data_IF_387420255602
#
_entry.id   IF_387420255602
#
_cell.length_a   1.000
_cell.length_b   1.000
_cell.length_c   1.000
_cell.angle_alpha   90.00
_cell.angle_beta   90.00
_cell.angle_gamma   90.00
#
_symmetry.space_group_name_H-M   'P 1'
#
loop_
_entity.id
_entity.type
_entity.pdbx_description
1 polymer ?
#
# COMPACT_ATOMS: atom_id res chain seq x y z
N UNK A 1 -17.61 1.52 -9.73
CA UNK A 1 -16.27 2.18 -9.60
C UNK A 1 -16.17 3.28 -9.44
N UNK A 2 -15.84 4.03 -8.12
CA UNK A 2 -15.76 5.36 -8.34
C UNK A 2 -14.29 5.83 -8.83
N UNK A 3 -13.35 5.24 -8.40
CA UNK A 3 -11.52 5.15 -9.30
C UNK A 3 -11.05 4.18 -9.22
N UNK A 4 -10.11 3.51 -9.68
CA UNK A 4 -9.12 2.55 -9.71
C UNK A 4 -7.90 3.32 -9.47
N UNK A 5 -6.58 2.59 -8.79
CA UNK A 5 -5.17 2.76 -9.21
C UNK A 5 -4.62 1.70 -9.01
N UNK A 6 -3.63 1.82 -10.05
CA UNK A 6 -2.58 0.30 -9.99
C UNK A 6 -1.22 0.45 -8.93
N UNK A 7 -1.54 -1.24 -8.26
CA UNK A 7 -0.42 -1.34 -7.27
C UNK A 7 0.66 -2.30 -7.29
N UNK A 8 1.39 -2.50 -6.95
CA UNK A 8 2.75 -2.87 -7.22
C UNK A 8 3.43 -3.50 -6.27
N UNK A 9 3.36 -4.95 -5.95
CA UNK A 9 2.48 -6.12 -6.77
C UNK A 9 1.75 -6.67 -6.16
N UNK A 10 0.52 -7.53 -6.72
CA UNK A 10 0.02 -8.35 -5.75
C UNK A 10 -0.56 -8.14 -4.39
N UNK A 11 -1.49 -6.88 -4.29
CA UNK A 11 -2.24 -6.49 -3.12
C UNK A 11 -2.56 -7.77 -1.99
N UNK A 12 -2.29 -7.20 -0.57
CA UNK A 12 -3.17 -8.33 0.31
C UNK A 12 -3.96 -7.52 0.89
N UNK A 13 -4.02 -7.36 2.36
CA UNK A 13 -4.80 -6.65 3.14
C UNK A 13 -4.34 -5.38 3.02
N UNK A 14 -5.33 -4.15 2.85
CA UNK A 14 -5.52 -2.82 3.12
C UNK A 14 -6.11 -2.38 4.15
N UNK A 15 -5.52 -1.21 4.51
CA UNK A 15 -6.02 -0.63 6.08
C UNK A 15 -5.92 1.42 5.52
N UNK A 16 -6.95 1.84 6.07
CA UNK A 16 -7.43 3.08 5.64
C UNK A 16 -7.17 3.68 7.17
N UNK A 17 -6.54 4.75 7.45
CA UNK A 17 -6.50 5.84 8.74
C UNK A 17 -7.66 5.83 9.20
N UNK A 18 -7.34 5.06 11.08
CA UNK A 18 -8.79 4.95 11.81
C UNK A 18 -9.79 3.88 11.36
N UNK A 19 -9.93 3.39 10.19
CA UNK A 19 -10.89 2.90 9.14
C UNK A 19 -11.75 1.77 10.22
N UNK A 20 -11.33 0.93 11.21
CA UNK A 20 -11.55 0.34 12.51
C UNK A 20 -12.04 0.77 13.54
N UNK A 21 -12.06 1.97 13.57
CA UNK A 21 -12.92 2.78 14.49
C UNK A 21 -13.60 4.14 13.75
N UNK A 22 -14.72 4.27 14.73
CA UNK A 22 -15.53 5.41 14.60
C UNK A 22 -15.10 7.03 14.04
N UNK A 23 -14.06 6.98 14.37
CA UNK A 23 -13.08 7.99 13.46
C UNK A 23 -12.35 8.24 12.53
N UNK A 24 -12.58 6.98 11.62
CA UNK A 24 -12.25 7.00 10.49
C UNK A 24 -12.11 8.21 9.67
N UNK A 25 -11.08 8.58 8.55
CA UNK A 25 -10.75 9.77 8.64
C UNK A 25 -11.23 10.08 7.02
N UNK A 26 -10.94 9.11 6.02
CA UNK A 26 -10.82 9.12 5.11
C UNK A 26 -9.67 9.84 4.26
N UNK A 27 -8.59 10.08 4.92
CA UNK A 27 -7.47 10.45 4.41
C UNK A 27 -6.24 9.49 3.91
N UNK A 28 -5.92 8.53 4.41
CA UNK A 28 -4.52 7.41 3.89
C UNK A 28 -5.40 6.50 3.93
N UNK A 29 -5.11 5.51 2.52
CA UNK A 29 -4.92 4.23 2.43
C UNK A 29 -3.51 3.44 2.65
N UNK A 30 -3.24 2.31 3.45
CA UNK A 30 -1.62 1.49 3.39
C UNK A 30 -2.10 -0.12 2.10
N UNK A 31 -1.96 0.10 1.94
CA UNK A 31 -1.69 -0.90 0.92
C UNK A 31 -0.32 -2.51 0.88
N UNK A 32 -0.69 -3.74 1.38
CA UNK A 32 0.38 -4.14 1.37
C UNK A 32 0.64 -5.20 0.23
N UNK A 33 1.73 -4.64 -0.35
CA UNK A 33 1.64 -5.73 -1.89
C UNK A 33 3.00 -6.93 -1.66
N UNK A 34 2.71 -8.10 -1.94
CA UNK A 34 3.10 -9.17 -1.69
C UNK A 34 4.40 -9.83 -2.42
N UNK A 35 4.41 -8.67 -3.50
CA UNK A 35 5.48 -8.94 -4.75
C UNK A 35 6.14 -7.88 -4.88
N UNK A 36 7.43 -6.97 -4.70
CA UNK A 36 8.07 -5.49 -5.15
C UNK A 36 8.77 -5.50 -6.58
N UNK A 37 8.94 -6.61 -6.69
CA UNK A 37 10.04 -6.86 -8.12
C UNK A 37 11.04 -5.37 -8.36
N UNK A 38 10.39 -4.97 -9.20
CA UNK A 38 11.41 -3.77 -9.73
C UNK A 38 11.23 -2.45 -9.43
N UNK A 39 10.22 -2.10 -8.02
CA UNK A 39 9.64 -1.32 -7.27
C UNK A 39 10.92 -0.97 -6.65
N UNK A 40 12.00 -1.43 -6.29
CA UNK A 40 13.20 -1.48 -5.15
C UNK A 40 14.70 -1.96 -6.22
N UNK A 41 16.01 -1.28 -5.31
CA UNK A 41 17.19 -1.95 -5.74
C UNK A 41 17.70 -3.41 -5.53
N UNK A 42 17.40 -4.04 -6.58
CA UNK A 42 18.17 -5.76 -6.09
C UNK A 42 18.78 -6.05 -4.77
N UNK A 43 18.39 -6.95 -4.42
CA UNK A 43 19.20 -7.20 -3.12
C UNK A 43 19.80 -8.68 -3.05
N UNK A 44 18.81 -9.70 -3.82
CA UNK A 44 19.34 -10.99 -3.99
C UNK A 44 17.96 -11.71 -4.19
N UNK A 45 18.09 -12.87 -3.82
CA UNK A 45 16.69 -13.78 -4.28
C UNK A 45 15.68 -13.04 -3.13
N UNK A 46 15.66 -12.86 -2.10
CA UNK A 46 14.80 -12.78 -1.06
C UNK A 46 14.38 -11.28 -1.21
N UNK A 47 13.44 -10.77 -2.03
CA UNK A 47 13.31 -9.13 -2.40
C UNK A 47 12.55 -8.89 -1.02
N UNK A 48 12.41 -7.46 -0.30
CA UNK A 48 11.12 -7.06 0.43
C UNK A 48 9.60 -7.11 -0.12
N UNK A 49 8.62 -7.45 0.73
CA UNK A 49 7.40 -6.35 0.39
C UNK A 49 7.21 -5.33 -0.03
N UNK A 50 6.25 -4.82 -0.69
CA UNK A 50 6.02 -3.27 -1.10
C UNK A 50 4.83 -2.51 -0.06
N UNK A 51 5.00 -1.99 0.82
CA UNK A 51 4.05 -1.06 1.49
C UNK A 51 3.37 0.05 0.91
N UNK A 52 2.42 0.25 0.07
CA UNK A 52 2.14 1.34 -1.06
C UNK A 52 1.42 2.54 -0.08
N UNK A 53 1.96 3.90 0.30
CA UNK A 53 0.89 4.86 1.05
C UNK A 53 0.08 5.42 -0.30
N UNK A 54 -1.52 5.80 0.10
CA UNK A 54 -2.11 6.30 -0.46
C UNK A 54 -3.23 6.98 -0.14
N UNK A 55 -3.01 8.83 -0.25
CA UNK A 55 -3.53 9.70 -0.43
C UNK A 55 -5.00 9.62 -0.70
N UNK A 56 -6.21 9.49 -0.38
CA UNK A 56 -7.88 8.77 -0.46
C UNK A 56 -8.29 10.65 -0.34
N UNK A 57 -7.99 11.33 0.70
CA UNK A 57 -8.73 12.68 1.00
C UNK A 57 -9.42 13.60 -0.47
N UNK A 58 -8.72 13.10 -1.63
CA UNK A 58 -9.61 13.79 -2.45
C UNK A 58 -10.72 13.09 -3.56
N UNK A 59 -11.07 13.50 -4.49
CA UNK A 59 -11.72 12.52 -5.29
C UNK A 59 -10.92 11.53 -6.18
N UNK A 60 -9.97 11.32 -6.37
CA UNK A 60 -8.67 11.23 -7.08
C UNK A 60 -7.68 10.24 -5.53
N UNK A 61 -7.76 8.94 -5.71
CA UNK A 61 -6.45 7.92 -5.38
C UNK A 61 -4.98 8.57 -5.98
N UNK A 62 -4.54 8.80 -5.29
CA UNK A 62 -2.78 9.47 -4.83
C UNK A 62 -1.78 8.57 -4.50
N UNK A 63 -0.83 7.35 -5.13
CA UNK A 63 -0.26 6.75 -4.28
C UNK A 63 1.06 7.75 -4.33
N UNK A 64 1.19 8.25 -2.62
CA UNK A 64 2.51 8.94 -1.87
C UNK A 64 3.66 8.33 -2.36
N UNK A 65 4.11 7.08 -2.02
CA UNK A 65 5.24 6.39 -1.19
C UNK A 65 4.90 5.29 -1.84
N UNK A 66 6.18 4.13 -1.98
CA UNK A 66 6.74 2.93 -1.78
C UNK A 66 7.63 2.76 -0.57
N UNK A 67 7.51 1.79 0.38
CA UNK A 67 8.08 1.42 0.83
C UNK A 67 8.43 0.10 1.64
N UNK A 68 10.34 0.01 1.33
CA UNK A 68 10.02 -1.60 1.59
C UNK A 68 10.14 -2.55 2.85
N UNK A 69 9.22 -3.62 3.00
CA UNK A 69 9.18 -4.09 4.64
C UNK A 69 9.51 -5.61 4.34
N UNK A 70 10.17 -5.74 5.76
CA UNK A 70 10.29 -7.38 5.61
C UNK A 70 9.22 -8.51 6.12
N UNK A 71 9.62 -9.42 5.97
CA UNK A 71 8.62 -10.75 7.20
C UNK A 71 7.35 -10.79 6.59
N UNK A 72 7.18 -10.13 5.92
CA UNK A 72 5.82 -10.06 5.05
C UNK A 72 4.57 -9.80 6.19
N UNK A 73 4.78 -8.24 5.84
CA UNK A 73 3.03 -7.57 7.04
C UNK A 73 1.99 -8.36 6.31
N UNK A 74 1.13 -8.86 7.70
CA UNK A 74 -0.14 -9.35 6.97
C UNK A 74 -1.40 -8.32 7.01
N UNK A 75 -1.39 -7.22 7.81
CA UNK A 75 -2.46 -6.40 8.47
C UNK A 75 -2.29 -5.26 8.90
#
# INVERSE_FOLDING_TARGET
VVDRIDVHYQPGHINASQSETKAADGKYLAVGCKFSKDRFLPVGPLHAENEQLIDISGEKMVLMGDHPVRGEPHD
#
